data_IF_689655797554
#
_entry.id   IF_689655797554
#
_cell.length_a   1.000
_cell.length_b   1.000
_cell.length_c   1.000
_cell.angle_alpha   90.00
_cell.angle_beta   90.00
_cell.angle_gamma   90.00
#
_symmetry.space_group_name_H-M   'P 1'
#
loop_
_entity.id
_entity.type
_entity.pdbx_description
1 polymer ?
#
# COMPACT_ATOMS: atom_id res chain seq x y z
N UNK A 1 21.77 -1.28 -9.57
CA UNK A 1 20.81 -1.93 -9.64
C UNK A 1 19.66 -1.60 -8.42
N UNK A 2 18.50 -1.05 -8.73
CA UNK A 2 17.66 -0.11 -7.76
C UNK A 2 17.00 -1.47 -6.69
N UNK A 3 17.06 -1.46 -5.70
CA UNK A 3 16.30 -2.66 -4.91
C UNK A 3 15.05 -1.76 -4.71
N UNK A 4 14.47 -3.18 -5.36
CA UNK A 4 12.86 -2.88 -5.40
C UNK A 4 12.47 -3.47 -4.10
N UNK A 5 11.80 -2.59 -3.09
CA UNK A 5 11.67 -2.71 -1.65
C UNK A 5 9.61 -2.89 -1.74
N UNK A 6 9.71 -4.50 -1.25
CA UNK A 6 8.23 -4.30 -0.96
C UNK A 6 7.75 -3.89 0.23
N UNK A 7 6.66 -3.30 0.24
CA UNK A 7 6.29 -2.79 1.49
C UNK A 7 4.70 -3.81 1.96
N UNK A 8 4.63 -3.88 3.33
CA UNK A 8 3.38 -4.13 3.51
C UNK A 8 3.28 -3.50 4.59
N UNK A 9 2.00 -3.01 5.19
CA UNK A 9 1.84 -2.49 6.96
C UNK A 9 1.37 -3.46 7.25
N UNK A 10 2.11 -3.84 8.08
CA UNK A 10 2.05 -4.79 9.13
C UNK A 10 1.38 -4.72 10.32
N UNK A 11 0.11 -4.55 10.50
CA UNK A 11 -0.73 -4.23 11.88
C UNK A 11 -1.48 -5.47 12.24
N UNK A 12 -0.99 -6.13 13.10
CA UNK A 12 -1.61 -7.15 14.07
C UNK A 12 -2.22 -6.78 15.42
N UNK A 13 -3.60 -7.23 15.67
CA UNK A 13 -4.32 -7.28 16.83
C UNK A 13 -3.73 -8.20 17.56
N UNK A 14 -4.10 -8.53 19.01
CA UNK A 14 -3.64 -7.26 19.95
C UNK A 14 -1.95 -7.08 20.19
N UNK A 15 -1.54 -7.68 19.49
CA UNK A 15 0.19 -7.51 20.00
C UNK A 15 0.89 -7.10 18.40
N UNK A 16 0.32 -6.27 17.67
CA UNK A 16 1.45 -5.86 16.71
C UNK A 16 2.41 -4.17 16.40
N UNK A 17 3.42 -4.70 15.73
CA UNK A 17 4.29 -3.20 15.67
C UNK A 17 3.49 -2.48 14.58
N UNK A 18 3.33 -1.04 15.00
CA UNK A 18 2.27 -0.10 14.46
C UNK A 18 3.35 0.16 13.13
N UNK A 19 2.85 0.98 12.40
CA UNK A 19 3.73 1.64 11.57
C UNK A 19 4.69 2.15 12.09
N UNK A 20 4.59 2.77 13.09
CA UNK A 20 5.62 3.70 14.19
C UNK A 20 6.49 2.37 14.87
N UNK A 21 7.09 1.47 14.56
CA UNK A 21 7.64 0.73 15.37
C UNK A 21 7.12 0.32 17.01
N UNK A 22 6.33 1.07 17.38
CA UNK A 22 5.88 0.75 18.43
C UNK A 22 5.38 -0.47 19.08
N UNK A 23 5.82 -1.36 19.56
CA UNK A 23 5.38 -2.88 20.28
C UNK A 23 3.78 -2.66 20.82
N UNK A 24 2.82 -3.32 20.74
CA UNK A 24 1.71 -3.06 21.46
C UNK A 24 0.60 -2.07 20.91
N UNK A 25 0.36 -2.09 19.81
CA UNK A 25 -0.78 -1.09 18.79
C UNK A 25 -0.78 0.31 18.68
N UNK A 26 0.04 0.63 17.89
CA UNK A 26 -0.28 2.10 17.78
C UNK A 26 -1.52 2.12 16.35
N UNK A 27 -1.33 3.65 15.69
CA UNK A 27 -2.34 3.39 14.56
C UNK A 27 -1.91 2.50 13.20
N UNK A 28 -2.85 2.11 12.81
CA UNK A 28 -2.65 1.53 11.65
C UNK A 28 -3.47 2.13 10.59
N UNK A 29 -2.53 1.98 9.59
CA UNK A 29 -3.04 2.40 7.98
C UNK A 29 -4.19 1.99 7.35
N UNK A 30 -5.46 2.32 7.42
CA UNK A 30 -6.51 1.78 7.07
C UNK A 30 -6.43 1.48 5.20
N UNK A 31 -6.54 3.11 5.04
CA UNK A 31 -6.65 3.10 3.83
C UNK A 31 -5.53 3.94 2.89
N UNK A 32 -5.28 3.42 2.29
CA UNK A 32 -4.43 4.42 1.20
C UNK A 32 -5.50 4.78 0.12
N UNK A 33 -5.21 6.08 -0.20
CA UNK A 33 -4.77 6.49 -1.52
C UNK A 33 -3.41 7.27 -2.41
N UNK A 34 -3.02 6.70 -3.30
CA UNK A 34 -2.42 6.88 -3.89
C UNK A 34 -2.66 7.66 -5.34
N UNK A 35 -2.10 8.95 -5.07
CA UNK A 35 -2.24 9.94 -6.41
C UNK A 35 -0.47 10.17 -7.52
N UNK A 36 -1.07 9.79 -8.61
CA UNK A 36 -0.10 10.12 -9.39
C UNK A 36 -0.30 11.78 -10.04
N UNK A 37 0.99 12.21 -9.59
CA UNK A 37 1.29 13.67 -10.16
C UNK A 37 1.78 14.06 -11.45
N UNK A 38 2.56 12.79 -12.14
CA UNK A 38 3.29 13.12 -13.69
C UNK A 38 3.26 11.82 -13.68
N UNK A 39 3.65 11.77 -15.22
CA UNK A 39 3.74 10.55 -15.69
C UNK A 39 5.16 10.25 -16.03
N UNK A 40 6.08 9.12 -15.92
CA UNK A 40 7.46 8.99 -16.06
C UNK A 40 6.86 8.36 -17.91
N UNK A 41 7.96 8.31 -18.45
CA UNK A 41 8.12 7.88 -19.71
C UNK A 41 8.07 6.37 -20.16
N UNK A 42 8.56 5.76 -19.07
CA UNK A 42 8.75 4.36 -19.16
C UNK A 42 9.47 3.66 -17.67
N UNK A 43 8.80 2.53 -17.06
CA UNK A 43 8.64 2.05 -15.69
C UNK A 43 8.33 2.68 -14.72
N UNK A 44 8.08 2.80 -13.43
CA UNK A 44 7.43 2.97 -12.37
C UNK A 44 6.43 2.91 -11.93
N UNK A 45 6.23 1.60 -12.43
CA UNK A 45 4.40 0.56 -12.08
C UNK A 45 4.35 0.90 -10.98
N UNK A 46 3.64 0.42 -10.40
CA UNK A 46 3.42 0.26 -8.67
C UNK A 46 3.01 -1.21 -8.96
N UNK A 47 3.15 -2.19 -8.17
CA UNK A 47 3.13 -3.39 -8.15
C UNK A 47 2.48 -4.13 -6.66
N UNK A 48 0.82 -5.11 -7.33
CA UNK A 48 1.07 -5.55 -6.32
C UNK A 48 1.09 -7.00 -6.46
N UNK A 49 2.01 -7.92 -6.38
CA UNK A 49 2.36 -8.85 -6.89
C UNK A 49 1.18 -10.45 -6.60
N UNK A 50 1.07 -9.80 -4.81
CA UNK A 50 0.09 -11.13 -4.28
C UNK A 50 -1.47 -10.67 -4.65
N UNK A 51 -2.02 -9.36 -5.32
CA UNK A 51 -2.87 -9.30 -6.01
C UNK A 51 -3.25 -10.54 -6.50
N UNK A 52 -5.13 -11.19 -6.64
CA UNK A 52 -5.80 -12.13 -7.13
C UNK A 52 -7.00 -11.45 -8.09
N UNK A 53 -6.68 -11.36 -9.63
CA UNK A 53 -8.40 -10.87 -9.92
C UNK A 53 -8.87 -12.02 -9.77
N UNK A 54 -10.07 -11.51 -9.27
CA UNK A 54 -11.67 -12.27 -8.66
C UNK A 54 -12.54 -12.70 -9.69
N UNK A 55 -12.18 -12.39 -11.10
CA UNK A 55 -12.73 -12.88 -12.57
C UNK A 55 -12.00 -14.35 -13.10
N UNK A 56 -10.52 -13.89 -12.96
CA UNK A 56 -9.83 -15.14 -13.75
C UNK A 56 -9.23 -16.24 -12.83
N UNK A 57 -9.17 -15.21 -11.11
CA UNK A 57 -8.12 -16.17 -10.24
C UNK A 57 -6.69 -15.41 -10.72
N UNK A 58 -6.32 -15.08 -11.85
CA UNK A 58 -4.41 -14.97 -11.85
C UNK A 58 -4.38 -13.95 -10.88
N UNK A 59 -2.91 -13.94 -10.61
CA UNK A 59 -2.29 -13.30 -9.60
C UNK A 59 -1.28 -12.21 -10.30
N UNK A 60 -1.07 -11.47 -9.61
CA UNK A 60 0.11 -9.74 -10.35
C UNK A 60 -0.75 -9.15 -10.44
N UNK A 61 -0.41 -7.83 -10.59
CA UNK A 61 -0.88 -6.77 -11.11
C UNK A 61 -0.30 -5.92 -10.90
N UNK A 62 0.05 -5.00 -12.49
CA UNK A 62 1.04 -3.91 -11.95
C UNK A 62 0.36 -2.49 -12.99
N UNK A 63 0.30 -1.49 -11.78
CA UNK A 63 0.07 0.19 -12.47
C UNK A 63 1.05 0.73 -12.81
N UNK A 64 0.60 1.12 -14.24
CA UNK A 64 1.04 2.14 -14.55
C UNK A 64 0.62 3.80 -13.87
N UNK A 65 1.92 4.53 -13.52
CA UNK A 65 1.46 5.70 -13.03
C UNK A 65 1.06 7.04 -14.29
N UNK A 66 -0.12 6.29 -14.61
CA UNK A 66 -0.85 7.58 -15.39
C UNK A 66 -1.13 9.39 -14.88
N UNK A 67 -0.15 10.21 -15.01
CA UNK A 67 -0.86 11.37 -14.47
C UNK A 67 -1.95 11.79 -14.27
N UNK A 68 -2.74 12.12 -12.92
CA UNK A 68 -3.65 12.66 -13.03
C UNK A 68 -4.41 11.56 -12.30
N UNK A 69 -4.21 10.20 -12.15
CA UNK A 69 -4.95 8.91 -11.52
C UNK A 69 -4.29 8.78 -9.92
N UNK A 70 -4.95 7.76 -9.54
CA UNK A 70 -4.84 7.44 -8.78
C UNK A 70 -5.47 6.05 -8.15
N UNK A 71 -4.67 5.40 -7.15
CA UNK A 71 -4.75 4.04 -6.98
C UNK A 71 -5.58 4.01 -5.34
N UNK A 72 -6.98 3.52 -5.21
CA UNK A 72 -7.16 3.01 -3.36
C UNK A 72 -6.83 1.98 -3.49
N UNK A 73 -6.38 1.60 -2.30
CA UNK A 73 -6.69 0.12 -1.42
C UNK A 73 -6.84 0.38 0.35
N UNK A 74 -7.24 -0.86 0.69
CA UNK A 74 -7.28 -1.23 1.43
C UNK A 74 -5.88 -1.93 2.45
N UNK A 75 -5.56 -1.92 2.99
CA UNK A 75 -4.47 -2.12 3.83
C UNK A 75 -4.83 -3.44 5.10
N UNK A 76 -5.81 -3.12 5.29
CA UNK A 76 -6.61 -3.92 6.85
C UNK A 76 -7.32 -5.27 5.82
N UNK A 77 -7.58 -6.06 6.42
CA UNK A 77 -8.98 -7.13 6.52
C UNK A 77 -9.40 -6.06 7.36
N UNK A 78 -11.00 -6.53 7.04
CA UNK A 78 -12.18 -6.52 8.25
C UNK A 78 -11.98 -6.77 9.66
N UNK A 79 -11.11 -8.01 9.78
CA UNK A 79 -10.98 -8.45 11.17
C UNK A 79 -9.61 -7.32 11.56
N UNK A 80 -9.12 -6.45 11.33
CA UNK A 80 -8.09 -5.96 11.97
C UNK A 80 -6.62 -6.47 11.39
N UNK A 81 -6.42 -7.24 10.45
CA UNK A 81 -5.77 -7.83 10.61
C UNK A 81 -4.66 -7.41 8.91
N UNK A 82 -3.47 -7.30 8.85
CA UNK A 82 -3.23 -6.99 7.56
C UNK A 82 -3.47 -8.07 6.09
N UNK A 83 -3.94 -7.09 4.82
CA UNK A 83 -4.05 -7.61 3.83
C UNK A 83 -3.03 -8.13 2.81
N UNK A 84 -2.85 -9.32 3.06
CA UNK A 84 -1.25 -9.35 2.25
C UNK A 84 -1.22 -9.26 0.52
N UNK A 85 -2.81 -9.35 0.09
CA UNK A 85 -2.80 -8.95 -1.35
C UNK A 85 -2.58 -7.45 -1.13
N UNK A 86 -2.07 -7.17 -0.89
CA UNK A 86 -1.69 -5.34 -0.74
C UNK A 86 -0.20 -5.09 -0.47
N UNK A 87 0.40 -6.37 -0.35
CA UNK A 87 1.69 -6.05 -0.37
C UNK A 87 2.26 -5.60 -2.03
N UNK A 88 3.08 -4.44 -1.60
CA UNK A 88 3.55 -4.15 -3.15
C UNK A 88 4.68 -3.35 -3.27
N UNK A 89 5.16 -2.50 -4.47
CA UNK A 89 6.24 -2.02 -4.88
C UNK A 89 6.07 -1.37 -5.59
N UNK A 90 7.06 -0.01 -5.52
CA UNK A 90 7.46 1.20 -6.85
C UNK A 90 8.50 0.32 -7.11
N UNK A 91 8.60 -0.37 -8.93
CA UNK A 91 9.24 -0.72 -9.98
C UNK A 91 10.37 0.56 -10.55
N UNK A 92 11.24 0.43 -10.86
CA UNK A 92 12.07 1.00 -11.28
C UNK A 92 11.60 2.28 -12.55
N UNK A 93 11.73 3.35 -12.06
CA UNK A 93 11.26 4.08 -12.60
C UNK A 93 12.18 3.88 -14.34
N UNK A 94 12.63 4.00 -15.54
CA UNK A 94 13.29 3.71 -16.56
C UNK A 94 13.80 5.01 -17.28
N UNK A 95 12.68 5.94 -17.43
CA UNK A 95 13.10 7.21 -18.49
C UNK A 95 12.03 7.59 -18.00
N UNK A 96 12.80 8.98 -17.29
CA UNK A 96 11.59 10.53 -16.51
C UNK A 96 11.81 10.26 -15.61
N UNK A 97 10.82 11.19 -14.64
CA UNK A 97 10.89 11.30 -13.41
C UNK A 97 9.48 10.73 -12.97
N UNK A 98 9.20 10.06 -11.61
CA UNK A 98 7.74 9.89 -10.92
C UNK A 98 7.65 10.98 -9.71
N UNK A 99 6.54 11.54 -10.06
CA UNK A 99 6.26 12.08 -8.19
C UNK A 99 4.84 11.49 -8.14
N UNK A 100 4.90 11.54 -6.72
CA UNK A 100 3.23 10.77 -6.42
C UNK A 100 2.84 11.26 -5.16
N UNK A 101 1.98 11.60 -4.29
CA UNK A 101 1.48 11.94 -3.18
C UNK A 101 0.39 10.77 -2.65
N UNK A 102 1.12 10.42 -1.18
CA UNK A 102 -0.19 9.58 -0.61
C UNK A 102 -0.74 9.99 0.26
N UNK A 103 -2.15 9.69 0.30
CA UNK A 103 -3.03 10.39 1.71
C UNK A 103 -3.36 8.81 2.17
N UNK A 104 -3.25 8.82 3.18
CA UNK A 104 -3.26 7.85 5.01
C UNK A 104 -4.23 8.10 5.53
N UNK A 105 -5.35 6.83 5.24
CA UNK A 105 -6.10 7.02 6.50
C UNK A 105 -6.08 6.24 7.99
N UNK A 106 -6.17 6.55 8.76
CA UNK A 106 -5.32 5.93 10.07
C UNK A 106 -6.87 5.62 10.43
N UNK A 107 -6.45 3.54 11.20
CA UNK A 107 -7.79 2.95 12.06
C UNK A 107 -8.17 3.83 13.03
N UNK A 108 -9.50 3.97 13.23
CA UNK A 108 -9.91 5.09 14.21
C UNK A 108 -9.97 4.25 15.28
N UNK A 109 -10.36 2.97 15.13
CA UNK A 109 -10.86 1.88 15.96
C UNK A 109 -9.65 1.79 17.31
N UNK A 110 -8.46 2.02 17.14
CA UNK A 110 -7.19 2.60 17.77
C UNK A 110 -7.58 3.30 18.75
N UNK A 111 -8.17 4.18 18.79
CA UNK A 111 -8.22 5.72 19.32
C UNK A 111 -9.29 5.30 20.80
N UNK A 112 -10.03 4.43 20.27
CA UNK A 112 -11.34 3.96 21.38
C UNK A 112 -10.95 2.54 22.43
N UNK A 113 -9.76 1.89 22.14
CA UNK A 113 -9.58 0.99 22.91
C UNK A 113 -8.85 1.70 24.08
N UNK A 114 -8.23 3.09 24.32
CA UNK A 114 -7.64 3.53 25.25
C UNK A 114 -8.92 4.23 26.14
N UNK A 115 -9.79 3.71 25.92
CA UNK A 115 -10.66 4.67 27.10
C UNK A 115 -11.36 3.92 28.04
#
# INVERSE_FOLDING_TARGET
>A
MSNIQLHYHLCRRPNAFSDWGVEGGGPCRFVTLLMYLNEPTAGGQTAFPKATDAATGAKGLAIHPGKGSAILFYNLLPDGNADTETLHAALPVIVGEKWLANFWIWDPVMTTEHK
#
